data_IF_729504051136
#
_entry.id   IF_729504051136
#
_cell.length_a   1.000
_cell.length_b   1.000
_cell.length_c   1.000
_cell.angle_alpha   90.00
_cell.angle_beta   90.00
_cell.angle_gamma   90.00
#
_symmetry.space_group_name_H-M   'P 1'
#
loop_
_entity.id
_entity.type
_entity.pdbx_description
1 polymer ?
#
# COMPACT_ATOMS: atom_id res chain seq x y z
N UNK A 1 16.74 16.31 8.89
CA UNK A 1 15.57 16.54 7.71
C UNK A 1 14.75 14.85 8.34
N UNK A 2 15.37 13.93 8.78
CA UNK A 2 14.84 12.38 8.83
C UNK A 2 13.77 12.75 10.16
N UNK A 3 14.38 13.16 11.29
CA UNK A 3 13.13 13.52 12.22
C UNK A 3 11.92 14.38 11.96
N UNK A 4 11.84 15.61 10.96
CA UNK A 4 11.20 16.23 10.58
C UNK A 4 10.30 15.45 9.86
N UNK A 5 10.48 14.42 9.15
CA UNK A 5 9.61 13.50 8.30
C UNK A 5 9.06 12.31 9.13
N UNK A 6 9.58 11.71 10.19
CA UNK A 6 9.01 11.24 11.15
C UNK A 6 7.53 11.46 11.83
N UNK A 7 8.06 12.98 12.81
CA UNK A 7 6.65 13.70 12.92
C UNK A 7 5.76 14.64 12.11
N UNK A 8 6.05 14.35 11.08
CA UNK A 8 5.08 15.06 9.84
C UNK A 8 4.10 13.12 9.41
N UNK A 9 4.68 12.06 9.33
CA UNK A 9 3.91 10.94 8.98
C UNK A 9 3.04 10.30 10.13
N UNK A 10 4.19 10.46 11.67
CA UNK A 10 2.70 10.48 12.67
C UNK A 10 1.78 11.22 12.80
N UNK A 11 2.12 12.62 12.57
CA UNK A 11 1.13 13.54 12.40
C UNK A 11 0.34 13.32 11.23
N UNK A 12 -0.08 13.06 9.67
CA UNK A 12 -0.25 12.66 9.04
C UNK A 12 -1.12 11.34 8.92
N UNK A 13 -0.78 10.54 9.92
CA UNK A 13 -1.58 9.30 10.68
C UNK A 13 -2.75 10.05 11.24
N UNK A 14 -2.30 10.39 12.11
CA UNK A 14 -3.72 11.35 12.96
C UNK A 14 -4.85 11.69 12.05
N UNK A 15 -4.59 12.50 10.84
CA UNK A 15 -5.33 12.95 10.11
C UNK A 15 -6.02 12.19 9.31
N UNK A 16 -5.25 11.08 8.54
CA UNK A 16 -6.09 10.32 8.06
C UNK A 16 -7.54 9.37 9.23
N UNK A 17 -6.75 9.12 10.13
CA UNK A 17 -7.42 8.59 10.79
C UNK A 17 -8.82 9.65 11.28
N UNK A 18 -8.25 10.62 11.50
CA UNK A 18 -9.47 11.37 11.70
C UNK A 18 -10.69 11.76 10.34
N UNK A 19 -10.08 11.57 9.08
CA UNK A 19 -10.80 11.53 8.02
C UNK A 19 -11.56 10.66 7.80
N UNK A 20 -10.80 9.80 8.00
CA UNK A 20 -11.68 8.11 8.23
C UNK A 20 -12.54 7.92 8.80
N UNK A 21 -12.51 8.53 10.11
CA UNK A 21 -13.87 8.65 11.39
C UNK A 21 -14.73 9.55 10.34
N UNK A 22 -14.43 10.37 10.39
CA UNK A 22 -16.02 12.09 10.00
C UNK A 22 -16.29 11.03 8.07
N UNK A 23 -15.75 10.73 7.36
CA UNK A 23 -16.25 9.67 6.55
C UNK A 23 -17.31 8.89 6.97
N UNK A 24 -16.32 7.85 7.63
CA UNK A 24 -17.26 6.80 8.35
C UNK A 24 -18.91 7.17 9.16
N UNK A 25 -18.82 8.32 9.79
CA UNK A 25 -20.11 9.08 10.73
C UNK A 25 -20.66 9.72 9.69
N UNK A 26 -20.63 9.77 8.47
CA UNK A 26 -20.71 11.13 7.46
C UNK A 26 -22.37 9.76 7.07
N UNK A 27 -21.32 8.53 6.25
CA UNK A 27 -22.12 7.43 5.89
C UNK A 27 -22.86 6.48 6.77
N UNK A 28 -22.96 6.53 8.56
CA UNK A 28 -23.87 6.19 8.85
C UNK A 28 -24.84 6.80 9.77
N UNK A 29 -24.70 8.22 9.49
CA UNK A 29 -25.65 8.97 9.49
C UNK A 29 -26.68 9.16 8.26
N UNK A 30 -25.94 9.03 7.54
CA UNK A 30 -27.10 8.95 5.60
C UNK A 30 -27.65 7.44 5.99
N UNK A 31 -26.89 6.39 5.96
CA UNK A 31 -27.57 5.02 6.31
C UNK A 31 -28.91 5.01 7.54
N UNK A 32 -28.90 5.65 8.46
CA UNK A 32 -29.61 5.46 9.30
C UNK A 32 -30.62 6.46 9.47
N UNK A 33 -30.34 7.60 8.56
CA UNK A 33 -31.70 8.56 8.31
C UNK A 33 -32.54 7.88 6.75
N UNK A 34 -31.58 6.63 6.05
CA UNK A 34 -32.92 6.17 5.16
C UNK A 34 -33.24 5.04 5.75
N UNK A 35 -32.28 3.74 6.12
CA UNK A 35 -32.95 3.08 6.81
C UNK A 35 -33.70 3.24 8.52
N UNK A 36 -32.82 3.29 9.36
CA UNK A 36 -33.13 3.09 10.78
C UNK A 36 -31.96 3.60 11.28
N UNK A 37 -31.71 4.59 12.41
CA UNK A 37 -30.65 4.50 13.77
C UNK A 37 -29.73 3.54 14.26
N UNK A 38 -30.69 2.29 14.14
CA UNK A 38 -29.84 1.11 14.55
C UNK A 38 -29.31 0.48 13.46
N UNK A 39 -29.55 0.77 12.01
CA UNK A 39 -28.70 0.42 10.91
C UNK A 39 -27.36 1.34 10.84
N UNK A 40 -27.40 2.95 11.05
CA UNK A 40 -26.65 3.49 11.12
C UNK A 40 -25.60 3.67 12.15
N UNK A 41 -25.69 3.36 13.42
CA UNK A 41 -25.17 2.68 14.81
C UNK A 41 -24.44 1.48 14.32
N UNK A 42 -24.23 0.32 13.72
CA UNK A 42 -24.21 -0.71 13.50
C UNK A 42 -22.87 -0.54 12.72
N UNK A 43 -23.56 -0.52 11.31
CA UNK A 43 -22.31 0.28 10.45
C UNK A 43 -21.11 0.96 10.88
N UNK A 44 -21.41 1.98 12.29
CA UNK A 44 -20.67 2.69 12.57
C UNK A 44 -19.62 1.77 13.47
N UNK A 45 -19.65 1.15 14.34
CA UNK A 45 -19.62 0.16 15.29
C UNK A 45 -19.12 -1.06 14.09
N UNK A 46 -19.23 -1.43 13.43
CA UNK A 46 -18.40 -2.30 12.16
C UNK A 46 -17.02 -1.78 11.51
N UNK A 47 -17.37 -0.41 11.04
CA UNK A 47 -16.49 0.18 10.80
C UNK A 47 -15.35 0.71 11.86
N UNK A 48 -15.33 0.81 13.00
CA UNK A 48 -14.06 1.19 13.52
C UNK A 48 -13.99 -0.26 14.39
N UNK A 49 -14.09 -1.47 14.08
CA UNK A 49 -13.78 -2.63 14.35
C UNK A 49 -13.18 -2.93 13.05
N UNK A 50 -13.72 -2.90 12.00
CA UNK A 50 -12.78 -3.00 10.57
C UNK A 50 -11.13 -1.85 10.63
N UNK A 51 -11.32 -0.81 10.96
CA UNK A 51 -10.28 -0.04 11.09
C UNK A 51 -9.52 -0.85 11.61
N UNK A 52 -9.92 -0.88 13.61
CA UNK A 52 -8.98 -1.29 14.18
C UNK A 52 -8.33 -2.92 14.09
N UNK A 53 -9.09 -3.96 13.23
CA UNK A 53 -8.19 -5.02 12.59
C UNK A 53 -7.76 -4.94 11.83
N UNK A 54 -7.93 -3.78 10.63
CA UNK A 54 -6.64 -3.49 9.43
C UNK A 54 -5.62 -2.93 10.24
N UNK A 55 -5.82 -1.88 11.23
CA UNK A 55 -4.44 -1.36 11.92
C UNK A 55 -3.64 -2.67 12.29
N UNK A 56 -4.21 -3.59 13.02
CA UNK A 56 -3.67 -4.43 14.04
C UNK A 56 -3.10 -6.00 13.03
N UNK A 57 -3.69 -6.14 12.23
CA UNK A 57 -3.67 -7.35 11.55
C UNK A 57 -3.38 -7.28 9.68
N UNK A 58 -2.88 -6.09 9.27
CA UNK A 58 -3.03 -6.12 8.17
C UNK A 58 -1.29 -6.94 7.08
N UNK A 59 -0.38 -6.68 8.35
CA UNK A 59 0.36 -7.28 7.70
C UNK A 59 0.46 -9.08 7.76
N UNK A 60 -0.45 -9.55 8.35
CA UNK A 60 -0.24 -11.10 8.39
C UNK A 60 -1.50 -11.78 7.29
N UNK A 61 -2.34 -10.93 6.93
CA UNK A 61 -3.86 -10.70 5.42
C UNK A 61 -2.60 -10.58 4.52
N UNK A 62 -1.59 -9.33 4.33
CA UNK A 62 -1.04 -9.20 3.21
C UNK A 62 0.10 -10.51 3.17
N UNK A 63 0.91 -10.99 4.09
CA UNK A 63 1.31 -12.29 3.94
C UNK A 63 0.98 -13.41 3.60
N UNK A 64 -0.04 -13.54 3.91
CA UNK A 64 -1.26 -15.24 3.61
C UNK A 64 -1.35 -14.41 1.96
N UNK A 65 -2.02 -13.52 1.60
CA UNK A 65 -2.51 -13.32 0.28
C UNK A 65 -1.30 -13.40 -0.65
N UNK A 66 0.12 -12.90 -0.38
CA UNK A 66 1.44 -13.60 -0.88
C UNK A 66 1.77 -14.35 -0.95
N UNK A 67 1.19 -15.61 -0.45
CA UNK A 67 1.66 -16.83 0.26
C UNK A 67 3.45 -16.70 0.77
N UNK A 68 3.69 -15.41 1.11
CA UNK A 68 4.83 -15.36 2.09
C UNK A 68 5.16 -16.27 2.76
N UNK A 69 6.34 -17.00 2.87
CA UNK A 69 7.09 -18.25 3.75
C UNK A 69 7.92 -17.49 5.16
N UNK A 70 7.37 -17.27 6.43
CA UNK A 70 8.48 -16.66 7.54
C UNK A 70 10.03 -17.20 7.19
N UNK A 71 11.31 -16.44 7.26
CA UNK A 71 12.14 -16.93 7.43
C UNK A 71 13.14 -16.58 8.54
N UNK A 72 14.28 -18.07 8.99
CA UNK A 72 14.65 -17.45 10.28
C UNK A 72 15.98 -17.57 9.85
N UNK A 73 16.98 -17.26 11.28
CA UNK A 73 18.40 -17.49 10.67
C UNK A 73 18.47 -19.00 10.57
N UNK A 74 18.06 -19.78 10.63
CA UNK A 74 18.56 -20.96 10.29
C UNK A 74 18.36 -21.47 9.01
N UNK A 75 16.67 -21.18 8.76
CA UNK A 75 16.81 -21.20 7.65
C UNK A 75 16.96 -20.12 6.05
N UNK A 76 17.29 -19.11 6.37
CA UNK A 76 17.88 -18.30 5.72
C UNK A 76 19.05 -17.27 6.01
N UNK A 77 20.22 -17.69 6.90
CA UNK A 77 21.22 -17.14 7.54
C UNK A 77 21.48 -15.58 6.56
N UNK A 78 21.65 -15.67 4.98
CA UNK A 78 22.54 -14.62 4.87
C UNK A 78 21.51 -13.53 4.89
N UNK A 79 19.96 -13.94 4.43
CA UNK A 79 19.41 -13.16 4.70
C UNK A 79 19.41 -12.17 5.82
N UNK A 80 19.04 -13.14 6.43
CA UNK A 80 19.00 -13.00 8.14
C UNK A 80 19.94 -11.82 8.22
N UNK A 81 21.44 -12.47 8.37
CA UNK A 81 22.33 -11.61 9.00
C UNK A 81 22.48 -10.50 8.12
N UNK A 82 21.99 -10.13 6.85
CA UNK A 82 22.38 -9.24 6.14
C UNK A 82 21.04 -7.74 6.57
N UNK A 83 19.80 -8.39 7.18
CA UNK A 83 19.11 -7.12 7.84
C UNK A 83 19.39 -6.87 9.20
N UNK A 84 20.00 -8.07 9.95
CA UNK A 84 20.50 -7.72 11.10
C UNK A 84 21.16 -6.61 11.27
N UNK A 85 22.88 -6.78 10.28
CA UNK A 85 23.86 -5.73 10.32
C UNK A 85 22.73 -4.56 9.74
N UNK A 86 22.01 -4.20 9.34
CA UNK A 86 21.28 -2.77 8.83
C UNK A 86 20.40 -2.03 10.30
N UNK A 87 19.55 -3.14 10.44
CA UNK A 87 18.80 -2.90 11.77
C UNK A 87 20.03 -2.56 13.19
N UNK A 88 21.41 -3.18 13.25
CA UNK A 88 22.00 -3.06 14.55
C UNK A 88 22.58 -1.26 13.81
N UNK A 89 23.11 -0.88 12.50
CA UNK A 89 23.62 0.28 11.92
C UNK A 89 22.49 1.54 11.85
N UNK A 90 21.34 0.69 11.98
CA UNK A 90 20.11 2.27 12.00
C UNK A 90 19.50 2.51 13.12
N UNK A 91 20.04 1.61 14.32
CA UNK A 91 18.85 1.13 15.70
C UNK A 91 17.63 0.75 15.49
N UNK A 92 17.39 0.20 14.57
CA UNK A 92 16.05 -0.50 14.49
C UNK A 92 16.09 -1.76 14.94
N UNK A 93 14.88 -2.54 15.40
CA UNK A 93 14.27 -3.54 16.06
C UNK A 93 14.59 -4.40 14.65
N UNK A 94 14.79 -5.72 14.91
CA UNK A 94 14.48 -6.64 13.70
C UNK A 94 13.24 -7.01 13.20
N UNK A 95 12.84 -6.73 12.08
CA UNK A 95 10.97 -6.83 11.34
C UNK A 95 11.02 -8.54 11.30
N UNK A 96 9.90 -8.87 11.24
CA UNK A 96 9.54 -10.57 10.53
C UNK A 96 10.04 -10.21 9.24
N UNK A 97 10.79 -11.58 9.19
CA UNK A 97 11.79 -11.54 7.41
C UNK A 97 10.89 -12.99 6.90
N UNK A 98 9.97 -12.41 5.38
CA UNK A 98 9.63 -13.29 5.11
C UNK A 98 10.28 -13.58 3.41
N UNK A 99 10.01 -14.53 2.78
CA UNK A 99 9.89 -14.87 1.43
C UNK A 99 9.05 -15.30 0.65
N UNK A 100 8.26 -14.68 -0.60
CA UNK A 100 7.66 -14.84 -1.05
C UNK A 100 7.64 -15.61 -2.39
N UNK A 101 6.94 -16.52 -3.06
CA UNK A 101 7.48 -17.27 -4.42
C UNK A 101 6.85 -16.48 -5.34
N UNK A 102 6.84 -15.07 -5.60
CA UNK A 102 6.82 -14.33 -6.53
C UNK A 102 8.21 -14.12 -7.83
N UNK A 103 7.95 -14.85 -8.82
CA UNK A 103 9.44 -14.55 -9.70
C UNK A 103 9.15 -13.38 -10.30
N UNK A 104 8.72 -11.73 -9.86
CA UNK A 104 8.43 -10.78 -10.19
C UNK A 104 9.47 -10.28 -9.03
N UNK A 105 10.90 -9.38 -9.75
CA UNK A 105 11.64 -8.99 -8.47
C UNK A 105 10.99 -7.52 -7.75
N UNK A 106 10.85 -8.03 -6.56
CA UNK A 106 9.82 -7.18 -5.68
C UNK A 106 10.92 -7.25 -4.00
N UNK A 107 10.71 -6.14 -3.28
CA UNK A 107 10.29 -6.11 -2.33
C UNK A 107 10.09 -5.05 -0.97
N UNK A 108 9.32 -5.55 -0.33
CA UNK A 108 8.25 -4.43 0.66
C UNK A 108 7.97 -4.68 2.05
N UNK A 109 8.34 -3.45 2.68
CA UNK A 109 7.89 -3.72 4.12
C UNK A 109 6.20 -3.26 4.22
N UNK A 110 5.82 -3.80 5.33
CA UNK A 110 4.60 -3.45 6.04
C UNK A 110 4.79 -3.59 7.87
N UNK A 111 3.97 -2.95 8.24
CA UNK A 111 3.69 -2.89 9.52
C UNK A 111 2.95 -1.18 10.20
N UNK A 112 2.59 -1.61 11.53
CA UNK A 112 1.63 -0.06 12.16
C UNK A 112 2.81 0.73 12.75
N UNK A 113 4.13 0.05 12.90
CA UNK A 113 5.99 1.10 13.40
C UNK A 113 6.34 0.00 13.68
N UNK A 114 7.79 0.36 14.18
CA UNK A 114 9.32 -0.64 13.90
C UNK A 114 8.97 -1.80 14.54
N UNK A 115 8.99 -1.56 15.89
CA UNK A 115 8.54 -2.49 16.47
C UNK A 115 7.77 -3.89 16.13
N UNK A 116 6.76 -3.81 15.19
CA UNK A 116 5.41 -4.79 14.48
C UNK A 116 5.71 -4.17 12.98
N UNK A 117 7.07 -4.71 12.60
CA UNK A 117 7.17 -4.42 10.91
C UNK A 117 7.64 -5.85 10.60
N UNK A 118 7.23 -6.14 8.82
CA UNK A 118 7.47 -7.16 8.53
C UNK A 118 8.14 -6.61 7.21
N UNK A 119 9.27 -7.18 6.65
CA UNK A 119 9.53 -7.15 5.03
C UNK A 119 10.15 -8.68 4.43
N UNK A 120 9.00 -8.39 4.04
CA UNK A 120 9.23 -9.15 2.56
C UNK A 120 10.05 -9.09 0.74
N UNK A 121 10.30 -9.90 0.55
CA UNK A 121 11.63 -10.03 -0.45
C UNK A 121 11.03 -11.00 -1.43
N UNK A 122 10.63 -11.04 -2.69
CA UNK A 122 10.36 -11.73 -3.77
C UNK A 122 11.89 -13.31 -3.75
N UNK A 123 11.29 -14.59 -4.40
CA UNK A 123 12.22 -15.17 -4.56
C UNK A 123 12.88 -14.94 -6.39
N UNK A 124 12.03 -13.78 -7.46
CA UNK A 124 12.59 -13.26 -8.23
C UNK A 124 13.58 -12.35 -8.31
N UNK A 125 13.48 -11.37 -7.34
CA UNK A 125 14.59 -10.53 -6.93
C UNK A 125 15.60 -10.90 -6.30
N UNK A 126 15.39 -12.15 -5.48
CA UNK A 126 16.79 -12.56 -5.19
C UNK A 126 17.56 -13.72 -6.63
N UNK A 127 16.78 -13.94 -7.05
CA UNK A 127 18.01 -14.49 -8.42
C UNK A 127 18.13 -13.76 -9.23
N UNK A 128 17.96 -12.88 -9.07
CA UNK A 128 18.51 -11.40 -10.33
C UNK A 128 19.49 -10.59 -9.39
N UNK A 129 19.89 -10.36 -8.17
CA UNK A 129 20.47 -9.19 -7.72
C UNK A 129 21.61 -9.90 -6.82
N UNK A 130 22.25 -9.06 -6.70
CA UNK A 130 23.81 -9.82 -5.86
C UNK A 130 23.49 -9.29 -4.29
N UNK A 131 24.54 -9.60 -3.23
CA UNK A 131 24.39 -9.85 -1.86
C UNK A 131 24.60 -7.94 -1.78
N UNK A 132 24.70 -7.59 -2.94
CA UNK A 132 25.40 -5.74 -2.25
C UNK A 132 23.56 -4.86 -2.98
N UNK A 133 23.55 -5.22 -3.81
CA UNK A 133 22.26 -4.81 -4.45
C UNK A 133 20.98 -5.33 -3.63
N UNK A 134 20.84 -6.62 -3.01
CA UNK A 134 19.99 -6.69 -1.80
C UNK A 134 19.71 -6.27 -0.61
N UNK A 135 21.33 -5.70 -0.38
CA UNK A 135 21.53 -4.74 0.73
C UNK A 135 20.64 -3.41 0.39
N UNK A 136 21.39 -2.93 -0.60
CA UNK A 136 20.27 -1.79 -1.43
C UNK A 136 18.94 -1.46 -1.15
N UNK A 137 18.32 -2.55 -1.55
CA UNK A 137 16.97 -2.53 -1.58
C UNK A 137 16.69 -2.89 -0.02
N UNK A 138 16.97 -3.83 0.75
CA UNK A 138 16.69 -4.25 1.64
C UNK A 138 16.77 -2.95 3.01
N UNK A 139 17.83 -1.58 2.86
CA UNK A 139 18.29 -0.71 3.18
C UNK A 139 16.95 0.12 2.74
N UNK A 140 16.98 0.60 1.47
CA UNK A 140 15.40 1.25 1.40
C UNK A 140 14.25 0.75 1.89
N UNK A 141 14.01 -0.57 1.85
CA UNK A 141 12.70 -0.86 2.64
C UNK A 141 12.68 -0.64 4.33
N UNK A 142 14.20 -0.81 5.15
CA UNK A 142 13.93 -0.49 6.68
C UNK A 142 13.75 0.92 7.05
N UNK A 143 14.16 1.80 5.40
CA UNK A 143 14.04 3.37 5.66
C UNK A 143 12.11 3.46 5.95
N UNK A 144 11.42 3.09 4.94
CA UNK A 144 10.47 2.82 5.19
C UNK A 144 9.85 2.40 6.34
N UNK A 145 10.70 1.27 7.11
CA UNK A 145 9.67 1.10 8.67
C UNK A 145 10.18 2.35 9.59
N UNK A 146 11.79 2.97 9.67
CA UNK A 146 12.25 3.66 10.32
C UNK A 146 11.26 5.43 10.31
N UNK A 147 11.01 5.54 9.22
CA UNK A 147 10.06 6.67 8.86
C UNK A 147 8.61 6.59 9.02
N UNK A 148 8.24 5.50 9.74
CA UNK A 148 6.84 5.15 10.41
C UNK A 148 5.98 5.50 8.16
N UNK A 149 6.29 5.25 7.71
CA UNK A 149 5.92 4.99 6.11
C UNK A 149 4.49 4.24 5.92
N UNK A 150 5.35 2.78 6.02
CA UNK A 150 4.25 1.75 5.92
C UNK A 150 2.79 1.96 7.02
N UNK A 151 2.71 2.79 7.70
CA UNK A 151 1.68 2.74 8.66
C UNK A 151 0.35 4.10 7.66
N UNK A 152 1.36 4.89 7.49
CA UNK A 152 0.30 5.53 6.34
C UNK A 152 0.01 4.60 4.97
N UNK A 153 0.85 4.13 4.36
CA UNK A 153 0.20 3.23 3.58
C UNK A 153 -0.62 2.21 3.90
N UNK A 154 -0.59 1.66 5.10
CA UNK A 154 -1.56 0.43 5.62
C UNK A 154 -3.02 1.43 5.76
N UNK A 155 -2.85 2.41 6.25
CA UNK A 155 -4.31 3.41 6.67
C UNK A 155 -5.13 3.78 5.49
N UNK A 156 -3.86 4.19 4.63
CA UNK A 156 -4.72 4.43 3.31
C UNK A 156 -5.56 3.11 2.60
N UNK A 157 -4.62 2.08 2.36
CA UNK A 157 -5.49 1.35 1.68
C UNK A 157 -6.57 0.83 2.50
N UNK A 158 -6.37 0.91 4.30
CA UNK A 158 -7.51 0.64 4.71
C UNK A 158 -8.60 1.85 4.29
N UNK A 159 -8.49 2.62 4.60
CA UNK A 159 -9.85 3.63 4.06
C UNK A 159 -10.36 3.20 2.55
N UNK A 160 -9.16 3.47 1.50
CA UNK A 160 -9.62 2.94 0.05
C UNK A 160 -10.45 1.76 0.10
N UNK A 161 -10.42 0.61 0.81
CA UNK A 161 -10.79 -0.68 0.98
C UNK A 161 -12.44 -0.23 1.54
N UNK A 162 -12.38 0.16 2.53
CA UNK A 162 -14.07 0.91 2.81
C UNK A 162 -14.61 1.44 2.00
N UNK A 163 -14.73 2.69 1.55
CA UNK A 163 -14.86 3.07 0.43
C UNK A 163 -15.81 2.29 -0.83
N UNK A 164 -14.46 1.22 -1.03
CA UNK A 164 -14.84 0.27 -2.47
C UNK A 164 -16.15 -0.18 -1.76
N UNK A 165 -15.89 -1.30 -0.72
CA UNK A 165 -16.42 -2.36 -0.41
C UNK A 165 -17.73 -1.73 0.23
N UNK A 166 -18.25 -0.16 0.68
CA UNK A 166 -19.42 0.50 0.84
C UNK A 166 -19.79 0.38 -0.72
N UNK A 167 -19.73 1.35 -1.58
CA UNK A 167 -20.07 1.45 -2.81
C UNK A 167 -20.64 0.22 -3.54
N UNK A 168 -20.09 -0.90 -3.53
CA UNK A 168 -20.13 -2.20 -3.97
C UNK A 168 -21.46 -2.26 -2.93
N UNK A 169 -21.53 -2.86 -2.23
CA UNK A 169 -22.21 -3.22 -1.02
C UNK A 169 -23.92 -2.53 -1.34
N UNK A 170 -23.62 -1.16 -1.43
CA UNK A 170 -25.01 -0.31 -2.16
C UNK A 170 -25.37 -0.73 -3.20
N UNK A 171 -24.17 -1.22 -4.10
CA UNK A 171 -25.14 -1.18 -5.73
C UNK A 171 -25.44 -2.61 -5.83
N UNK A 172 -24.72 -3.73 -4.46
CA UNK A 172 -25.50 -5.03 -4.42
C UNK A 172 -26.99 -4.97 -3.61
N UNK A 173 -26.68 -4.06 -2.69
CA UNK A 173 -28.28 -3.91 -2.31
C UNK A 173 -29.38 -3.53 -3.14
N UNK A 174 -29.13 -2.41 -3.83
CA UNK A 174 -29.95 -1.63 -5.03
C UNK A 174 -30.26 -2.87 -5.87
N UNK A 175 -29.66 -3.87 -6.02
CA UNK A 175 -29.64 -4.74 -7.16
C UNK A 175 -30.34 -5.80 -6.31
N UNK A 176 -30.54 -5.99 -5.38
CA UNK A 176 -31.44 -7.45 -4.84
C UNK A 176 -32.64 -6.63 -4.98
N UNK A 177 -32.62 -5.28 -4.53
CA UNK A 177 -34.21 -4.80 -4.36
C UNK A 177 -34.98 -4.49 -5.54
N UNK A 178 -34.04 -4.71 -6.80
CA UNK A 178 -34.48 -4.17 -8.53
C UNK A 178 -34.92 -5.48 -8.55
N UNK A 179 -34.51 -6.65 -8.57
CA UNK A 179 -34.76 -8.16 -8.58
C UNK A 179 -35.78 -8.49 -8.18
N UNK A 180 -36.18 -8.04 -7.00
CA UNK A 180 -37.46 -8.68 -6.02
C UNK A 180 -38.74 -9.18 -6.78
N UNK A 181 -39.53 -9.60 -6.19
CA UNK A 181 -40.82 -9.62 -6.94
C UNK A 181 -42.15 -8.73 -6.65
N UNK A 182 -42.06 -7.43 -6.58
CA UNK A 182 -42.41 -6.78 -6.01
C UNK A 182 -43.38 -6.55 -7.35
N UNK A 183 -44.60 -6.11 -6.95
CA UNK A 183 -45.34 -5.99 -8.17
C UNK A 183 -46.50 -4.45 -8.12
N UNK A 184 -46.80 -4.59 -9.27
CA UNK A 184 -48.20 -2.88 -9.06
C UNK A 184 -47.13 -1.86 -9.40
N UNK A 185 -47.86 -0.73 -8.77
CA UNK A 185 -47.39 1.07 -9.09
C UNK A 185 -46.74 0.91 -8.39
N UNK A 186 -46.89 0.65 -6.58
CA UNK A 186 -45.71 0.41 -5.79
C UNK A 186 -44.36 0.03 -6.12
N UNK A 187 -44.30 -1.37 -6.62
CA UNK A 187 -43.43 -2.28 -7.50
C UNK A 187 -42.67 -1.10 -8.07
N UNK A 188 -43.32 -0.42 -9.06
CA UNK A 188 -42.98 0.31 -9.94
C UNK A 188 -41.90 1.52 -9.37
N UNK A 189 -42.33 1.96 -8.55
CA UNK A 189 -41.41 2.87 -7.51
C UNK A 189 -40.23 2.24 -6.56
N UNK A 190 -40.42 1.31 -6.24
CA UNK A 190 -39.09 0.87 -5.28
C UNK A 190 -38.15 0.22 -6.35
N UNK A 191 -38.66 0.18 -7.14
CA UNK A 191 -37.53 -0.07 -8.27
C UNK A 191 -37.15 0.81 -9.13
N UNK A 192 -37.66 2.17 -9.74
CA UNK A 192 -36.95 3.40 -9.44
C UNK A 192 -36.14 3.97 -8.18
N UNK A 193 -36.11 3.44 -7.17
CA UNK A 193 -35.41 4.13 -6.34
C UNK A 193 -33.97 3.23 -6.27
N UNK A 194 -34.29 1.87 -6.01
CA UNK A 194 -33.44 0.82 -6.19
C UNK A 194 -32.16 1.46 -7.50
N UNK A 195 -32.83 1.72 -8.59
CA UNK A 195 -31.93 2.24 -9.49
C UNK A 195 -31.01 3.66 -8.88
N UNK A 196 -31.72 4.56 -8.94
CA UNK A 196 -31.10 5.65 -7.76
C UNK A 196 -29.96 5.09 -6.79
N UNK A 197 -30.18 4.01 -5.88
CA UNK A 197 -29.06 3.29 -5.34
C UNK A 197 -28.23 2.76 -5.72
N UNK A 198 -28.41 2.13 -6.67
CA UNK A 198 -26.97 1.57 -7.40
C UNK A 198 -26.38 2.90 -7.93
N UNK A 199 -26.83 3.79 -9.29
CA UNK A 199 -25.94 4.52 -8.99
C UNK A 199 -25.27 5.24 -8.01
N UNK A 200 -25.88 5.87 -7.26
CA UNK A 200 -25.68 6.11 -5.89
C UNK A 200 -24.28 5.58 -5.22
N UNK A 201 -24.49 4.34 -5.18
CA UNK A 201 -23.11 3.22 -4.98
C UNK A 201 -22.16 3.18 -6.16
N UNK A 202 -22.30 3.26 -7.15
CA UNK A 202 -21.98 3.16 -8.06
C UNK A 202 -20.82 4.67 -8.52
N UNK A 203 -21.44 5.71 -8.54
CA UNK A 203 -20.63 6.91 -7.85
C UNK A 203 -19.81 6.99 -6.64
N UNK A 204 -20.17 6.32 -5.30
CA UNK A 204 -19.36 6.22 -4.45
C UNK A 204 -17.97 5.30 -4.85
N UNK A 205 -18.01 4.17 -5.40
CA UNK A 205 -17.06 3.57 -5.91
C UNK A 205 -15.72 3.82 -6.83
N UNK A 206 -16.67 4.62 -8.01
CA UNK A 206 -15.93 5.79 -8.95
C UNK A 206 -15.07 6.24 -8.30
N UNK A 207 -15.80 7.24 -8.07
CA UNK A 207 -14.90 8.52 -6.91
C UNK A 207 -14.07 8.22 -5.93
N UNK A 208 -14.47 6.84 -5.23
CA UNK A 208 -13.72 6.65 -4.02
C UNK A 208 -12.18 6.23 -4.28
N UNK A 209 -12.32 5.67 -5.61
CA UNK A 209 -11.18 4.79 -6.20
C UNK A 209 -9.99 6.41 -6.31
N UNK A 210 -10.31 7.19 -7.04
CA UNK A 210 -9.55 8.49 -7.79
C UNK A 210 -9.11 9.28 -6.47
N UNK A 211 -10.10 9.20 -5.16
CA UNK A 211 -10.09 9.89 -3.97
C UNK A 211 -9.11 9.20 -2.88
N UNK A 212 -8.88 7.95 -3.04
CA UNK A 212 -8.00 7.07 -2.54
C UNK A 212 -6.79 7.19 -3.13
N UNK A 213 -6.65 7.40 -4.43
CA UNK A 213 -5.26 7.46 -5.23
C UNK A 213 -4.73 8.95 -4.61
N UNK A 214 -5.47 9.62 -4.69
CA UNK A 214 -4.94 10.97 -4.04
C UNK A 214 -4.53 11.05 -2.78
N UNK A 215 -5.23 10.44 -1.78
CA UNK A 215 -5.04 10.71 -0.45
C UNK A 215 -3.36 9.63 -0.30
N UNK A 216 -3.00 8.54 -1.52
CA UNK A 216 -2.22 8.06 -1.66
C UNK A 216 -0.91 9.30 -2.33
N UNK A 217 -1.04 10.00 -2.70
CA UNK A 217 -0.20 11.26 -3.80
C UNK A 217 -0.24 12.00 -2.78
N UNK A 218 -0.59 12.10 -1.35
CA UNK A 218 -0.25 13.00 -0.11
C UNK A 218 0.54 12.23 0.36
N UNK A 219 0.70 10.78 -0.20
CA UNK A 219 2.17 10.52 0.06
C UNK A 219 3.24 10.58 -0.26
N UNK A 220 3.83 11.71 -0.45
CA UNK A 220 5.03 12.56 -1.59
C UNK A 220 5.50 10.95 -2.01
N UNK A 221 5.96 11.86 -3.09
CA UNK A 221 7.29 11.26 -3.94
C UNK A 221 8.64 11.44 -2.93
N UNK A 222 8.45 12.68 -2.03
CA UNK A 222 9.76 12.96 -1.68
C UNK A 222 10.11 11.95 -0.45
N UNK A 223 9.33 10.84 -0.33
CA UNK A 223 9.40 9.72 0.90
C UNK A 223 10.44 8.90 0.33
N UNK A 224 10.03 8.40 -1.37
CA UNK A 224 11.01 7.31 -1.83
C UNK A 224 12.31 8.07 -1.91
N UNK A 225 12.60 9.59 -2.10
CA UNK A 225 13.94 10.17 -2.40
C UNK A 225 14.66 9.92 -0.45
N UNK A 226 13.80 10.02 -0.13
CA UNK A 226 13.99 9.54 1.34
C UNK A 226 14.69 8.33 2.10
N UNK A 227 14.07 7.68 1.26
CA UNK A 227 14.18 6.36 1.54
C UNK A 227 15.17 5.57 1.07
N UNK A 228 15.58 6.36 -0.29
CA UNK A 228 16.87 6.51 -0.97
C UNK A 228 18.37 6.67 -0.55
N UNK A 229 18.12 7.72 0.20
CA UNK A 229 18.50 8.45 1.03
C UNK A 229 19.15 7.85 2.27
N UNK A 230 18.16 7.06 2.70
CA UNK A 230 18.18 6.30 4.04
C UNK A 230 18.62 4.83 4.24
N UNK A 231 18.92 4.53 2.73
CA UNK A 231 19.13 3.11 2.02
C UNK A 231 20.82 3.65 2.22
N UNK A 232 21.01 4.85 1.70
CA UNK A 232 22.60 5.26 1.91
C UNK A 232 23.12 5.02 2.92
N UNK A 233 22.59 5.64 3.69
CA UNK A 233 22.73 6.15 5.03
C UNK A 233 23.24 4.72 6.18
N UNK A 234 22.05 3.49 5.86
CA UNK A 234 22.00 2.40 6.46
C UNK A 234 23.59 1.34 5.96
N UNK A 235 23.43 1.36 4.26
CA UNK A 235 24.77 0.72 3.64
C UNK A 235 25.53 1.40 3.76
N UNK A 236 26.19 2.76 3.96
CA UNK A 236 27.04 3.20 3.79
C UNK A 236 27.60 3.41 2.08
N UNK A 237 27.02 2.85 1.13
CA UNK A 237 27.27 2.71 -0.16
C UNK A 237 26.32 3.06 -1.00
N UNK A 238 26.08 3.68 -2.25
CA UNK A 238 25.29 3.65 -2.82
C UNK A 238 24.51 2.86 -3.61
N UNK A 239 26.36 2.38 -4.50
CA UNK A 239 26.31 1.60 -5.73
C UNK A 239 25.52 0.29 -5.65
N UNK A 240 25.20 -0.16 -4.41
CA UNK A 240 24.08 -1.22 -4.12
C UNK A 240 23.15 -0.91 -4.92
N UNK A 241 22.16 -0.03 -4.20
CA UNK A 241 20.75 0.25 -4.69
C UNK A 241 21.28 0.93 -6.03
N UNK A 242 21.89 1.46 -6.67
CA UNK A 242 22.11 2.40 -7.98
C UNK A 242 21.96 1.25 -8.86
N UNK A 243 22.90 -0.15 -8.69
CA UNK A 243 23.02 -1.18 -9.55
C UNK A 243 21.36 -1.65 -9.56
N UNK A 244 20.88 -1.67 -8.05
CA UNK A 244 19.82 -2.90 -8.20
C UNK A 244 18.43 -1.90 -9.02
N UNK A 245 18.17 -0.57 -8.70
CA UNK A 245 17.24 0.35 -9.18
C UNK A 245 17.68 0.50 -10.88
N UNK A 246 19.05 0.25 -12.00
CA UNK A 246 19.37 0.17 -12.93
C UNK A 246 19.01 -1.15 -13.73
N UNK A 247 18.93 -2.34 -12.54
CA UNK A 247 18.50 -3.49 -13.69
C UNK A 247 16.93 -3.83 -13.61
N UNK A 248 16.60 -2.98 -12.67
CA UNK A 248 14.94 -2.82 -12.59
C UNK A 248 14.36 -2.10 -13.66
N UNK A 249 15.22 -0.70 -13.91
CA UNK A 249 15.05 -0.53 -15.24
C UNK A 249 14.52 -0.81 -16.61
N UNK A 250 15.98 -2.05 -16.84
CA UNK A 250 16.24 -3.02 -17.84
C UNK A 250 15.20 -3.70 -18.10
N UNK A 251 14.89 -4.21 -16.79
CA UNK A 251 13.52 -5.05 -17.18
C UNK A 251 11.89 -4.50 -17.23
N UNK A 252 12.39 -3.57 -16.57
CA UNK A 252 11.15 -2.78 -17.48
C UNK A 252 10.61 -2.40 -18.67
N UNK A 253 11.63 -2.10 -18.98
CA UNK A 253 12.02 -1.52 -21.09
C UNK A 253 11.94 -2.68 -21.85
N UNK A 254 12.58 -4.15 -21.16
CA UNK A 254 12.23 -5.50 -21.63
C UNK A 254 10.50 -6.00 -21.06
N UNK A 255 10.17 -5.69 -20.37
CA UNK A 255 8.73 -6.29 -20.29
C UNK A 255 7.85 -5.35 -20.66
N UNK A 256 8.06 -4.09 -21.55
CA UNK A 256 6.77 -3.42 -22.59
C UNK A 256 6.57 -4.70 -23.61
N UNK A 257 6.97 -5.99 -23.96
CA UNK A 257 6.13 -6.38 -24.74
C UNK A 257 5.61 -7.86 -24.16
N UNK A 258 5.27 -7.49 -23.13
CA UNK A 258 5.03 -8.93 -22.20
C UNK A 258 3.59 -8.39 -21.26
N UNK A 259 2.31 -9.14 -21.85
CA UNK A 259 1.11 -8.91 -20.82
C UNK A 259 0.73 -9.74 -19.55
N UNK A 260 1.78 -8.96 -18.50
CA UNK A 260 1.60 -9.53 -17.40
C UNK A 260 0.18 -9.30 -16.37
N UNK A 261 -0.19 -10.64 -16.17
CA UNK A 261 -1.96 -10.75 -15.92
C UNK A 261 -1.99 -9.90 -14.40
N UNK A 262 -2.68 -8.86 -14.46
CA UNK A 262 -3.49 -7.91 -13.66
C UNK A 262 -3.98 -8.95 -12.54
N UNK A 263 -2.95 -9.78 -11.36
CA UNK A 263 -3.55 -10.34 -10.71
C UNK A 263 -3.39 -8.78 -9.21
N UNK A 264 -4.91 -8.64 -8.59
CA UNK A 264 -4.81 -7.69 -7.38
C UNK A 264 -4.48 -5.89 -7.76
N UNK A 265 -5.24 -5.44 -8.55
CA UNK A 265 -5.18 -3.79 -8.47
C UNK A 265 -4.92 -3.09 -6.84
N UNK A 266 -5.03 -3.73 -5.79
CA UNK A 266 -5.14 -3.60 -4.54
C UNK A 266 -4.08 -3.66 -4.12
N UNK A 267 -2.75 -4.46 -4.66
CA UNK A 267 -1.49 -4.66 -3.53
C UNK A 267 -0.32 -3.73 -4.74
N UNK A 268 -1.06 -2.85 -5.69
CA UNK A 268 0.07 -2.83 -6.51
C UNK A 268 1.26 -1.36 -5.83
N UNK A 269 0.29 -0.95 -4.75
CA UNK A 269 1.15 0.16 -4.10
C UNK A 269 2.15 -0.05 -3.05
N UNK A 270 2.03 -1.65 -2.40
CA UNK A 270 3.46 -2.36 -2.31
C UNK A 270 4.36 -2.93 -2.38
N UNK A 271 4.34 -2.88 -3.98
CA UNK A 271 5.56 -3.09 -5.02
C UNK A 271 6.49 -2.26 -4.78
N UNK A 272 8.08 -2.38 -5.02
CA UNK A 272 9.02 -1.72 -4.78
C UNK A 272 9.27 -1.32 -6.44
N UNK A 273 8.81 -2.14 -7.06
CA UNK A 273 8.75 -1.51 -8.58
C UNK A 273 7.14 -2.39 -9.67
N UNK A 274 6.39 -1.17 -10.19
CA UNK A 274 5.58 -1.77 -10.66
C UNK A 274 5.51 -1.94 -12.47
N UNK A 275 5.77 -2.83 -13.08
CA UNK A 275 6.23 -3.04 -14.17
C UNK A 275 4.92 -2.72 -15.68
N UNK A 276 3.70 -1.51 -15.39
CA UNK A 276 3.11 -1.31 -16.05
C UNK A 276 2.90 0.37 -16.49
N UNK A 277 4.38 1.01 -16.12
CA UNK A 277 3.93 2.45 -15.82
C UNK A 277 3.91 3.00 -17.83
N UNK A 278 3.93 2.09 -18.68
CA UNK A 278 3.65 2.82 -19.93
C UNK A 278 2.50 4.30 -20.34
N UNK A 279 1.81 3.81 -19.30
CA UNK A 279 0.76 4.55 -20.05
C UNK A 279 0.54 6.16 -19.20
N UNK A 280 0.84 7.37 -19.34
CA UNK A 280 0.84 8.59 -18.91
C UNK A 280 -0.09 8.86 -17.85
N UNK A 281 -1.08 8.43 -18.06
CA UNK A 281 -1.76 7.83 -16.82
C UNK A 281 -1.79 7.23 -15.39
N UNK A 282 -0.73 5.70 -16.05
CA UNK A 282 -0.19 5.24 -15.29
C UNK A 282 0.88 5.61 -14.32
N UNK A 283 1.55 6.84 -15.27
CA UNK A 283 3.00 7.68 -14.43
C UNK A 283 2.22 8.73 -13.41
N UNK A 284 1.02 9.33 -14.04
CA UNK A 284 0.78 9.92 -12.57
C UNK A 284 -0.11 9.65 -11.49
N UNK A 285 -0.48 8.06 -11.52
CA UNK A 285 -0.27 7.44 -10.75
C UNK A 285 0.59 6.31 -9.86
N UNK A 286 1.50 6.71 -10.03
CA UNK A 286 2.54 5.64 -9.82
C UNK A 286 3.10 5.95 -8.54
N UNK A 287 3.28 5.44 -7.53
CA UNK A 287 3.65 5.75 -5.81
C UNK A 287 4.53 5.92 -6.28
N UNK A 288 5.65 5.69 -7.28
CA UNK A 288 7.01 5.76 -6.89
C UNK A 288 7.47 6.44 -8.36
N UNK A 289 8.33 7.57 -7.80
CA UNK A 289 9.07 8.54 -9.17
C UNK A 289 9.34 7.45 -10.05
N UNK A 290 10.28 8.00 -10.94
CA UNK A 290 10.81 7.21 -12.41
C UNK A 290 12.15 6.73 -11.91
N UNK A 291 12.59 5.42 -12.29
CA UNK A 291 13.71 5.18 -11.73
C UNK A 291 14.93 6.08 -12.45
N UNK A 292 14.84 6.28 -13.28
CA UNK A 292 15.76 6.77 -13.90
C UNK A 292 16.12 8.95 -13.23
N UNK A 293 14.89 9.27 -12.50
CA UNK A 293 15.45 10.08 -11.50
C UNK A 293 15.87 9.79 -9.85
N UNK A 294 15.58 9.04 -9.46
CA UNK A 294 16.11 7.99 -8.61
C UNK A 294 17.56 7.59 -8.90
N UNK A 295 17.89 7.14 -9.73
CA UNK A 295 19.30 6.77 -9.78
C UNK A 295 20.26 8.11 -10.55
N UNK A 296 19.70 9.09 -10.76
CA UNK A 296 20.45 10.85 -11.37
C UNK A 296 20.87 10.96 -9.82
N UNK A 297 19.71 11.21 -9.13
CA UNK A 297 19.52 11.85 -7.47
C UNK A 297 20.71 10.97 -6.73
N UNK A 298 20.81 9.90 -6.40
CA UNK A 298 21.89 8.86 -5.84
C UNK A 298 23.15 9.17 -6.24
N UNK A 299 23.07 9.30 -7.57
CA UNK A 299 24.79 9.38 -8.12
C UNK A 299 25.05 10.83 -7.58
N UNK A 300 24.06 11.42 -7.64
CA UNK A 300 24.73 13.45 -7.70
C UNK A 300 24.73 13.69 -5.99
N UNK A 301 24.34 12.66 -5.24
CA UNK A 301 24.65 12.73 -3.79
C UNK A 301 26.01 12.29 -3.51
N UNK A 302 26.70 11.45 -4.30
CA UNK A 302 28.00 11.25 -3.93
C UNK A 302 28.97 12.48 -4.37
N UNK A 303 28.59 13.16 -4.61
CA UNK A 303 29.50 14.55 -5.65
C UNK A 303 29.27 16.00 -4.33
N UNK A 304 28.51 15.48 -3.18
CA UNK A 304 28.34 16.65 -1.90
C UNK A 304 28.96 15.97 -0.79
N UNK A 305 29.65 14.86 -0.85
CA UNK A 305 30.61 14.91 0.16
C UNK A 305 32.07 14.79 -0.34
#
# INVERSE_FOLDING_TARGET
MLYKQIEQNKRNTWIILGLYTVLLLAISVFLGAIFTSYVGIGFFIIGLIYIAHVYFDATQHLMKVTNAVEITKETEPVIYELVEELCLAGGLPMPKLYITPDPAPNAFATGRDPEHASLAITQGLLNIMDKKEVQGVIGHELSHIRNYDTRITVLASALTSLITMTGVGIVFFGWGVLTSETKGIFGFFIKILALIVIAVGGIISIIGIPLAKLLFLLVSRQREYLADIGSVDLTREPSGLISALSKLEQLEEGAATLEISSQDLTLQHLYFNFPNAHNWLNRLFSDHPPLDKRIERLKNSDKIN
#
